data_IF_616102330275
#
_entry.id   IF_616102330275
#
_cell.length_a   1.000
_cell.length_b   1.000
_cell.length_c   1.000
_cell.angle_alpha   90.00
_cell.angle_beta   90.00
_cell.angle_gamma   90.00
#
_symmetry.space_group_name_H-M   'P 1'
#
loop_
_entity.id
_entity.type
_entity.pdbx_description
1 polymer ?
#
# COMPACT_ATOMS: atom_id res chain seq x y z
N UNK A 1 1.31 6.09 9.71
CA UNK A 1 0.96 4.79 9.22
C UNK A 1 1.46 4.31 8.50
N UNK A 2 1.49 2.64 8.59
CA UNK A 2 1.89 2.35 7.14
C UNK A 2 0.48 1.77 6.79
N UNK A 3 0.72 1.43 5.38
CA UNK A 3 -0.78 1.22 4.82
C UNK A 3 -0.48 -0.06 3.31
N UNK A 4 -1.50 -0.87 3.63
CA UNK A 4 -0.96 -2.32 2.68
C UNK A 4 -1.74 -1.94 1.74
N UNK A 5 -0.72 -2.52 0.44
CA UNK A 5 -1.41 -2.34 -1.34
C UNK A 5 -1.22 -3.19 -1.68
N UNK A 6 -2.83 -4.40 -1.85
CA UNK A 6 -2.15 -5.54 -2.27
C UNK A 6 -2.90 -5.87 -3.73
N UNK A 7 -2.84 -6.83 -4.70
CA UNK A 7 -3.50 -7.18 -5.80
C UNK A 7 -3.33 -5.82 -6.59
N UNK A 8 -2.41 -5.35 -6.89
CA UNK A 8 -2.33 -4.01 -8.05
C UNK A 8 -1.26 -4.84 -8.94
N UNK A 9 -1.17 -4.30 -10.33
CA UNK A 9 -0.85 -5.05 -10.97
C UNK A 9 0.82 -4.81 -11.18
N UNK A 10 1.57 -6.05 -11.42
CA UNK A 10 2.90 -5.84 -10.98
C UNK A 10 4.02 -4.86 -11.88
N UNK A 11 3.40 -4.34 -12.72
CA UNK A 11 4.13 -3.13 -13.37
C UNK A 11 3.93 -1.79 -12.51
N UNK A 12 3.25 -2.09 -11.45
CA UNK A 12 3.34 -0.97 -10.58
C UNK A 12 5.01 -0.55 -9.96
N UNK A 13 4.98 0.71 -9.87
CA UNK A 13 6.76 0.63 -9.09
C UNK A 13 6.43 1.26 -7.95
N UNK A 14 7.45 2.02 -7.17
CA UNK A 14 7.73 2.58 -6.13
C UNK A 14 6.50 4.16 -6.06
N UNK A 15 7.30 4.55 -6.98
CA UNK A 15 6.98 5.79 -7.77
C UNK A 15 5.18 5.79 -8.20
N UNK A 16 4.72 4.58 -8.72
CA UNK A 16 3.03 4.49 -9.07
C UNK A 16 2.65 4.29 -7.40
N UNK A 17 3.16 4.22 -6.73
CA UNK A 17 2.30 4.02 -5.26
C UNK A 17 2.24 5.18 -4.71
N UNK A 18 3.02 5.87 -4.67
CA UNK A 18 3.51 6.92 -4.68
C UNK A 18 2.58 8.33 -4.94
N UNK A 19 2.78 8.18 -6.43
CA UNK A 19 1.62 9.04 -6.80
C UNK A 19 0.49 8.71 -6.63
N UNK A 20 0.24 7.70 -6.29
CA UNK A 20 -1.69 7.07 -5.90
C UNK A 20 -1.86 7.58 -4.66
N UNK A 21 -0.94 7.60 -4.12
CA UNK A 21 -1.49 8.09 -2.33
C UNK A 21 -1.20 9.42 -2.27
N UNK A 22 -0.30 10.14 -2.89
CA UNK A 22 0.27 11.77 -2.82
C UNK A 22 -1.05 12.50 -2.91
N UNK A 23 -1.99 12.39 -3.93
CA UNK A 23 -3.21 12.86 -3.89
C UNK A 23 -4.29 13.62 -2.66
N UNK A 24 -4.00 12.54 -1.85
CA UNK A 24 -4.48 12.05 -0.15
C UNK A 24 -3.93 12.94 1.18
N UNK A 25 -2.45 13.15 0.93
CA UNK A 25 -1.41 13.60 1.75
C UNK A 25 -0.16 13.33 1.11
N UNK A 26 0.46 14.12 2.40
CA UNK A 26 2.40 13.66 1.72
C UNK A 26 2.52 11.98 1.89
N UNK A 27 3.28 11.72 1.79
CA UNK A 27 3.82 10.26 1.47
C UNK A 27 5.38 9.93 2.14
N UNK A 28 5.44 9.18 3.19
CA UNK A 28 6.55 9.46 3.60
C UNK A 28 7.45 8.58 3.15
N UNK A 29 6.75 7.56 2.55
CA UNK A 29 7.50 6.34 1.99
C UNK A 29 6.78 5.68 0.75
N UNK A 30 6.74 5.08 0.19
CA UNK A 30 6.43 3.59 -0.46
C UNK A 30 7.21 2.98 -1.05
N UNK A 31 6.73 1.64 -1.02
CA UNK A 31 7.72 0.36 -1.99
C UNK A 31 6.91 -0.44 -2.41
N UNK A 32 7.20 -1.03 -3.17
CA UNK A 32 6.67 -2.29 -3.79
C UNK A 32 7.44 -3.46 -3.31
N UNK A 33 7.03 -4.36 -3.35
CA UNK A 33 7.33 -5.63 -2.52
C UNK A 33 7.71 -6.54 -3.87
N UNK A 34 9.11 -6.75 -3.50
CA UNK A 34 9.54 -7.66 -5.06
C UNK A 34 10.13 -9.13 -4.79
N UNK A 35 9.94 -10.16 -5.42
CA UNK A 35 10.38 -11.44 -5.34
C UNK A 35 12.26 -10.95 -5.61
N UNK A 36 12.97 -11.39 -4.29
CA UNK A 36 13.96 -11.50 -4.70
C UNK A 36 14.90 -12.05 -5.27
N UNK A 37 14.37 -13.32 -6.00
CA UNK A 37 14.85 -14.43 -7.47
C UNK A 37 14.29 -13.50 -8.32
N UNK A 38 13.76 -13.33 -8.78
CA UNK A 38 13.18 -12.91 -9.88
C UNK A 38 13.23 -11.65 -10.11
N UNK A 39 12.82 -10.78 -9.44
CA UNK A 39 12.87 -9.06 -8.90
C UNK A 39 11.87 -8.65 -9.86
N UNK A 40 10.98 -9.25 -9.48
CA UNK A 40 9.92 -9.05 -10.18
C UNK A 40 8.69 -9.19 -8.69
N UNK A 41 7.64 -7.54 -8.78
CA UNK A 41 6.48 -6.95 -8.09
C UNK A 41 5.90 -8.50 -7.76
N UNK A 42 5.57 -8.71 -5.99
CA UNK A 42 4.74 -9.64 -5.59
C UNK A 42 3.35 -9.44 -5.58
N UNK A 43 3.34 -8.24 -5.94
CA UNK A 43 1.74 -7.87 -6.30
C UNK A 43 1.17 -7.47 -5.05
N UNK A 44 2.26 -6.67 -4.28
CA UNK A 44 1.68 -5.91 -2.73
C UNK A 44 2.93 -4.82 -2.74
N UNK A 45 2.47 -3.75 -1.67
CA UNK A 45 3.36 -3.03 -1.48
C UNK A 45 3.09 -2.14 0.14
N UNK A 46 3.87 -1.35 0.31
CA UNK A 46 3.07 -0.23 1.66
C UNK A 46 3.46 1.08 1.09
N UNK A 47 2.62 1.77 1.88
CA UNK A 47 2.86 3.36 1.84
C UNK A 47 2.47 3.87 3.20
N UNK A 48 3.90 4.81 3.68
CA UNK A 48 4.04 5.08 5.03
C UNK A 48 3.29 6.36 4.76
N UNK A 49 2.37 6.88 5.49
CA UNK A 49 1.87 8.65 5.43
C UNK A 49 1.46 8.71 6.85
N UNK A 50 0.59 10.31 6.91
CA UNK A 50 0.08 10.63 8.36
C UNK A 50 -0.84 9.76 8.63
N UNK A 51 -1.25 9.48 9.60
CA UNK A 51 -2.87 8.26 9.95
C UNK A 51 -4.09 9.13 9.33
N UNK A 52 -3.91 10.21 9.60
CA UNK A 52 -5.12 11.04 8.87
C UNK A 52 -5.38 11.30 7.87
N UNK A 53 -4.26 11.38 6.83
CA UNK A 53 -4.46 11.06 5.50
C UNK A 53 -4.67 9.95 5.01
N UNK A 54 -4.34 8.77 5.74
CA UNK A 54 -3.87 7.40 5.39
C UNK A 54 -4.95 6.85 5.64
N UNK A 55 -6.17 7.08 6.52
CA UNK A 55 -7.61 6.42 6.58
C UNK A 55 -8.28 6.99 5.74
N UNK A 56 -8.11 8.32 5.28
CA UNK A 56 -8.94 8.38 3.60
C UNK A 56 -8.39 7.80 2.38
N UNK A 57 -7.66 7.43 2.40
CA UNK A 57 -6.62 7.09 1.51
C UNK A 57 -7.10 5.42 1.09
N UNK A 58 -7.60 4.65 2.24
CA UNK A 58 -7.53 3.44 2.58
C UNK A 58 -9.32 3.06 1.80
N UNK A 59 -10.14 4.27 2.47
CA UNK A 59 -11.13 4.63 1.83
C UNK A 59 -11.22 5.03 0.39
N UNK A 60 -10.58 5.23 0.15
CA UNK A 60 -11.34 5.83 -1.36
C UNK A 60 -10.45 4.74 -2.34
N UNK A 61 -9.14 4.33 -1.85
CA UNK A 61 -8.51 3.51 -3.02
C UNK A 61 -8.87 1.97 -2.78
N UNK A 62 -9.21 1.53 -1.60
CA UNK A 62 -9.89 -0.27 -1.62
C UNK A 62 -10.87 -0.37 -2.59
N UNK A 63 -10.54 -1.13 -2.82
CA UNK A 63 -11.89 -1.77 -4.65
C UNK A 63 -11.29 -0.59 -5.69
N UNK A 64 -10.81 0.05 -5.87
CA UNK A 64 -10.19 1.00 -6.79
C UNK A 64 -9.51 0.16 -8.10
N UNK A 65 -10.30 0.10 -8.99
CA UNK A 65 -9.24 -0.71 -10.45
C UNK A 65 -8.09 -0.25 -10.76
N UNK A 66 -7.46 -0.99 -11.39
CA UNK A 66 -5.98 -0.40 -11.75
C UNK A 66 -6.18 -1.24 -12.97
N UNK A 67 -5.93 -1.60 -14.00
CA UNK A 67 -6.15 -2.69 -14.93
C UNK A 67 -6.71 -3.84 -14.75
N UNK A 68 -7.91 -3.38 -14.39
CA UNK A 68 -8.46 -5.00 -13.97
C UNK A 68 -8.37 -5.20 -13.38
N UNK A 69 -7.86 -4.86 -11.98
CA UNK A 69 -7.59 -5.60 -10.95
C UNK A 69 -7.98 -4.39 -9.74
N UNK A 70 -9.19 -5.16 -9.40
CA UNK A 70 -9.33 -4.47 -7.94
C UNK A 70 -8.25 -4.10 -6.83
N UNK A 71 -7.51 -2.84 -6.17
CA UNK A 71 -6.85 -3.11 -5.22
C UNK A 71 -7.54 -3.70 -3.86
N UNK A 72 -6.68 -3.48 -3.14
CA UNK A 72 -6.70 -3.85 -1.68
C UNK A 72 -6.31 -2.92 -0.56
N UNK A 73 -6.67 -2.31 -0.60
CA UNK A 73 -6.00 -1.58 0.47
C UNK A 73 -6.13 -1.22 1.94
N UNK A 74 -5.69 -1.61 2.90
CA UNK A 74 -5.71 -1.69 4.17
C UNK A 74 -4.74 -0.83 4.78
N UNK A 75 -4.95 -0.78 6.41
CA UNK A 75 -3.91 -0.59 7.41
C UNK A 75 -3.18 -1.97 7.31
N UNK A 76 -1.67 -1.33 7.60
CA UNK A 76 -0.50 -2.45 7.76
C UNK A 76 -0.14 -2.64 8.34
N UNK A 77 -0.21 -2.02 9.53
CA UNK A 77 0.54 -2.15 10.80
C UNK A 77 -0.70 -2.91 11.69
N UNK A 78 0.25 -3.87 12.18
CA UNK A 78 -0.30 -4.66 12.84
C UNK A 78 0.21 -4.03 14.63
N UNK A 79 -0.54 -4.58 15.36
CA UNK A 79 -0.12 -3.77 17.02
C UNK A 79 0.45 -4.90 17.60
N UNK A 80 1.37 -4.49 17.76
CA UNK A 80 1.94 -5.84 18.02
C UNK A 80 1.13 -6.70 18.66
N UNK A 81 1.13 -5.94 18.19
CA UNK A 81 0.59 -6.40 18.28
C UNK A 81 0.51 -6.99 19.18
N UNK A 82 0.24 -6.83 19.35
CA UNK A 82 0.04 -7.34 19.73
C UNK A 82 -0.29 -8.01 20.71
N UNK A 83 0.03 -7.37 20.50
CA UNK A 83 0.25 -8.22 20.28
C UNK A 83 0.13 -8.89 20.62
N UNK A 84 0.08 -9.42 20.92
CA UNK A 84 0.43 -9.79 21.57
C UNK A 84 0.16 -10.33 21.30
N UNK A 85 -0.18 -10.50 21.72
CA UNK A 85 -0.11 -11.21 22.06
C UNK A 85 -0.29 -12.43 22.14
N UNK A 86 -0.08 -12.25 22.90
CA UNK A 86 0.20 -11.98 22.99
C UNK A 86 0.17 -12.71 23.19
#
# INVERSE_FOLDING_TARGET
>A
MKVYVGNHPWSVTDADLQNLFEPFGSVDSAQVVTDRESGRSRGFGFVEMAAQYAAEAIAKLNGREIDSRALRVNEAESKPRASSRF
#
